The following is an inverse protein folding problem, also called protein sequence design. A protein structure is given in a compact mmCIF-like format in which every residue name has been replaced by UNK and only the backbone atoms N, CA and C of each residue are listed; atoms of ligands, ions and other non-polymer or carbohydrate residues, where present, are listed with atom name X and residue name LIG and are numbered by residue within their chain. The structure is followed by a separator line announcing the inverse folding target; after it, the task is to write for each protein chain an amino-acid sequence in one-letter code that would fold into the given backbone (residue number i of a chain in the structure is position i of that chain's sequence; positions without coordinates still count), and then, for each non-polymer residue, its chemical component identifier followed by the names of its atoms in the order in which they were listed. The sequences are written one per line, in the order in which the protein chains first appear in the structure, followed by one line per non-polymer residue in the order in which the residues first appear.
data_IF_436447917978
#
_entry.id   IF_436447917978
#
_cell.length_a   1.000
_cell.length_b   1.000
_cell.length_c   1.000
_cell.angle_alpha   90.00
_cell.angle_beta   90.00
_cell.angle_gamma   90.00
#
_symmetry.space_group_name_H-M   'P 1'
#
loop_
_entity.id
_entity.type
_entity.pdbx_description
1 polymer ?
#
# COMPACT_ATOMS: atom_id res chain seq x y z
N UNK A 1 -24.61 3.23 4.85
CA UNK A 1 -23.45 3.21 5.75
C UNK A 1 -22.41 1.97 4.32
N UNK A 2 -22.79 0.94 4.27
CA UNK A 2 -22.56 -0.10 3.50
C UNK A 2 -22.27 0.34 2.11
N UNK A 3 -23.18 0.72 1.32
CA UNK A 3 -23.30 1.11 0.29
C UNK A 3 -22.32 2.61 -0.27
N UNK A 4 -22.28 3.38 0.69
CA UNK A 4 -21.27 4.54 0.30
C UNK A 4 -19.88 4.03 0.67
N UNK A 5 -19.34 3.15 1.54
CA UNK A 5 -18.33 2.59 1.40
C UNK A 5 -18.00 1.85 0.52
N UNK A 6 -18.97 0.92 -0.40
CA UNK A 6 -18.47 0.28 -1.36
C UNK A 6 -18.24 1.35 -2.60
N UNK A 7 -18.89 2.17 -2.54
CA UNK A 7 -19.20 3.44 -3.90
C UNK A 7 -17.88 4.32 -3.60
N UNK A 8 -17.40 4.78 -2.36
CA UNK A 8 -15.78 4.77 -2.11
C UNK A 8 -14.94 4.02 -2.32
N UNK A 9 -15.04 2.98 -1.94
CA UNK A 9 -13.66 1.88 -2.87
C UNK A 9 -13.99 1.56 -4.20
N UNK A 10 -15.03 1.03 -4.99
CA UNK A 10 -15.37 1.39 -6.50
C UNK A 10 -14.29 2.35 -7.50
N UNK A 11 -14.46 3.68 -6.37
CA UNK A 11 -13.87 4.99 -7.18
C UNK A 11 -12.39 4.66 -7.06
N UNK A 12 -12.05 4.49 -5.58
CA UNK A 12 -10.38 4.55 -5.72
C UNK A 12 -10.26 3.51 -6.40
N UNK A 13 -10.84 1.97 -6.61
CA UNK A 13 -9.96 0.94 -7.40
C UNK A 13 -9.94 1.43 -8.68
N UNK A 14 -11.07 2.04 -9.16
CA UNK A 14 -11.38 2.96 -10.43
C UNK A 14 -9.88 3.52 -11.00
N UNK A 15 -10.13 4.79 -10.09
CA UNK A 15 -8.25 5.86 -10.10
C UNK A 15 -7.77 5.27 -9.92
N UNK A 16 -7.43 4.27 -9.02
CA UNK A 16 -6.05 3.64 -9.00
C UNK A 16 -5.33 3.09 -9.86
N UNK A 17 -6.07 1.83 -10.60
CA UNK A 17 -5.92 0.82 -11.56
C UNK A 17 -4.85 1.37 -12.59
N UNK A 18 -5.20 2.25 -13.57
CA UNK A 18 -4.43 2.41 -14.70
C UNK A 18 -2.53 3.04 -14.10
N UNK A 19 -2.59 3.60 -12.48
CA UNK A 19 -1.32 3.95 -11.71
C UNK A 19 -0.91 2.56 -11.37
N UNK A 20 -1.30 1.94 -11.11
CA UNK A 20 -0.88 0.51 -10.44
C UNK A 20 -0.25 -0.03 -12.06
N UNK A 21 -1.14 0.12 -12.91
CA UNK A 21 -0.55 -0.75 -14.09
C UNK A 21 0.37 0.26 -14.54
N UNK A 22 0.73 1.00 -14.47
CA UNK A 22 2.07 1.86 -15.04
C UNK A 22 3.46 1.12 -14.20
N UNK A 23 2.82 1.67 -13.10
CA UNK A 23 3.52 1.15 -11.80
C UNK A 23 4.68 -0.15 -12.40
N UNK A 24 3.45 -1.16 -12.07
CA UNK A 24 3.95 -2.42 -12.21
C UNK A 24 5.04 -2.80 -14.06
N UNK A 25 4.14 -2.23 -14.85
CA UNK A 25 5.25 -2.67 -16.20
C UNK A 25 6.45 -1.62 -16.04
N UNK A 26 6.65 -0.97 -15.45
CA UNK A 26 7.63 0.14 -15.09
C UNK A 26 9.02 -0.50 -14.46
N UNK A 27 8.53 -0.98 -13.29
CA UNK A 27 9.62 -1.57 -12.21
C UNK A 27 9.41 -3.01 -12.48
N UNK A 28 8.30 -3.58 -13.06
CA UNK A 28 8.58 -5.06 -13.56
C UNK A 28 7.94 -5.78 -11.92
N UNK A 29 7.49 -5.38 -11.50
CA UNK A 29 7.21 -5.70 -9.82
C UNK A 29 5.39 -5.85 -9.67
N UNK A 30 4.54 -6.77 -8.83
CA UNK A 30 3.37 -6.68 -8.64
C UNK A 30 3.22 -5.60 -7.80
N UNK A 31 2.31 -4.55 -8.37
CA UNK A 31 2.00 -3.08 -7.70
C UNK A 31 0.45 -3.37 -6.87
N UNK A 32 -0.07 -3.16 -6.02
CA UNK A 32 -1.31 -3.20 -5.34
C UNK A 32 -1.68 -1.86 -4.54
N UNK A 33 -2.84 -1.79 -4.42
CA UNK A 33 -3.74 -1.29 -3.35
C UNK A 33 -4.63 -1.65 -2.24
N UNK A 34 -3.90 -1.28 -1.50
CA UNK A 34 -4.14 -2.09 0.07
C UNK A 34 -4.99 -0.87 0.76
N UNK A 35 -5.98 -1.26 1.87
CA UNK A 35 -6.39 -0.33 2.43
C UNK A 35 -6.43 -1.28 4.32
N UNK A 36 -7.23 -0.44 4.71
CA UNK A 36 -7.20 -0.52 6.17
C UNK A 36 -8.86 -1.03 6.72
N UNK A 37 -8.81 -2.21 7.33
CA UNK A 37 -10.41 -2.79 7.26
C UNK A 37 -10.31 -2.87 8.87
N UNK A 38 -11.10 -2.32 9.21
CA UNK A 38 -10.65 -2.85 10.75
C UNK A 38 -9.53 -2.92 11.43
N UNK A 39 -9.05 -4.28 11.76
CA UNK A 39 -7.75 -4.21 12.08
C UNK A 39 -7.06 -5.23 11.34
N UNK A 40 -7.23 -5.04 10.05
CA UNK A 40 -6.61 -5.84 9.06
C UNK A 40 -6.38 -4.53 7.64
N UNK A 41 -5.57 -5.24 7.10
CA UNK A 41 -4.85 -4.58 6.01
C UNK A 41 -5.75 -5.67 4.73
N UNK A 42 -6.65 -5.24 3.85
CA UNK A 42 -7.10 -5.99 2.75
C UNK A 42 -6.25 -5.08 1.31
N UNK A 43 -5.72 -6.21 0.31
CA UNK A 43 -5.58 -5.66 -1.30
C UNK A 43 -7.08 -5.42 -1.45
N UNK A 44 -6.80 -4.57 -2.43
CA UNK A 44 -8.01 -3.85 -2.67
C UNK A 44 -8.50 -4.34 -4.09
N UNK A 45 -6.85 -3.75 -4.61
CA UNK A 45 -7.01 -4.33 -6.40
C UNK A 45 -5.71 -4.78 -6.90
N UNK A 46 -4.97 -5.63 -7.71
CA UNK A 46 -3.64 -5.57 -7.90
C UNK A 46 -3.45 -6.13 -9.18
N UNK A 47 -1.96 -5.60 -10.20
CA UNK A 47 -1.30 -5.45 -11.47
C UNK A 47 -0.71 -6.06 -11.18
N UNK A 48 -0.29 -7.54 -11.58
CA UNK A 48 1.49 -7.87 -12.15
C UNK A 48 1.84 -7.40 -13.46
N UNK A 49 3.34 -7.73 -13.48
CA UNK A 49 3.72 -7.15 -14.89
C UNK A 49 3.42 -8.19 -15.71
N UNK A 50 3.42 -7.24 -17.19
CA UNK A 50 3.23 -8.03 -18.12
C UNK A 50 4.26 -8.98 -18.71
N UNK A 51 5.73 -8.60 -18.77
CA UNK A 51 6.61 -9.33 -18.94
C UNK A 51 7.66 -9.67 -17.53
N UNK A 52 7.24 -10.10 -16.49
CA UNK A 52 7.90 -10.71 -15.41
C UNK A 52 7.93 -12.05 -15.67
N UNK A 53 9.51 -12.31 -15.36
CA UNK A 53 10.10 -13.89 -15.39
C UNK A 53 9.48 -14.46 -13.99
N UNK A 54 9.29 -13.86 -12.55
CA UNK A 54 8.82 -13.95 -11.70
C UNK A 54 8.14 -12.67 -11.37
N UNK A 55 6.72 -13.22 -11.14
CA UNK A 55 6.08 -12.30 -9.93
C UNK A 55 5.64 -12.72 -8.87
N UNK A 56 5.72 -12.10 -7.90
CA UNK A 56 4.68 -12.03 -6.27
C UNK A 56 3.67 -11.99 -6.66
N UNK A 57 2.79 -13.28 -6.51
CA UNK A 57 1.03 -12.98 -6.67
C UNK A 57 0.38 -12.31 -5.29
N UNK A 58 -0.21 -11.24 -5.93
CA UNK A 58 -1.00 -10.51 -4.40
C UNK A 58 -2.20 -10.30 -5.05
N UNK A 59 -3.17 -10.89 -4.26
CA UNK A 59 -4.61 -11.05 -4.64
C UNK A 59 -5.43 -9.98 -4.25
N UNK A 60 -6.34 -9.91 -4.89
CA UNK A 60 -7.73 -8.61 -4.20
C UNK A 60 -8.46 -9.81 -3.09
N UNK A 61 -8.97 -8.93 -2.26
CA UNK A 61 -9.52 -9.78 -0.82
C UNK A 61 -8.30 -10.29 -0.09
N UNK A 62 -7.05 -10.63 -0.33
CA UNK A 62 -6.08 -11.33 0.63
C UNK A 62 -5.95 -9.96 1.94
N UNK A 63 -5.95 -11.06 2.74
CA UNK A 63 -6.16 -10.22 4.20
C UNK A 63 -5.04 -10.42 5.25
N UNK A 64 -4.47 -9.43 6.06
CA UNK A 64 -3.57 -10.05 6.82
C UNK A 64 -3.40 -8.68 8.34
N UNK A 65 -3.10 -9.13 9.73
CA UNK A 65 -3.30 -8.26 10.55
C UNK A 65 -2.46 -6.86 9.96
N UNK A 66 -3.06 -5.35 10.31
CA UNK A 66 -2.42 -4.28 10.66
C UNK A 66 -1.23 -3.98 10.97
N UNK A 67 -0.79 -5.01 11.93
CA UNK A 67 0.61 -5.17 12.45
C UNK A 67 1.83 -5.72 11.55
N UNK A 68 1.65 -6.49 10.37
CA UNK A 68 2.56 -6.65 9.57
C UNK A 68 2.32 -6.14 8.24
N UNK A 69 3.20 -5.71 7.58
CA UNK A 69 3.94 -5.73 5.86
C UNK A 69 3.67 -4.38 5.80
N UNK A 70 4.39 -3.63 4.39
CA UNK A 70 4.98 -2.40 4.08
C UNK A 70 3.32 -1.37 4.39
N UNK A 71 2.97 -2.00 3.67
CA UNK A 71 1.35 -0.97 3.16
C UNK A 71 0.95 -0.86 4.99
N UNK A 72 0.34 -2.01 6.04
CA UNK A 72 0.51 -1.91 7.34
C UNK A 72 0.87 -0.67 7.70
N UNK A 73 2.22 -0.30 7.80
CA UNK A 73 3.16 0.61 8.24
C UNK A 73 2.82 1.78 7.53
N UNK A 74 2.61 1.20 6.58
CA UNK A 74 2.22 3.01 5.38
C UNK A 74 1.04 3.76 5.95
N UNK A 75 -0.17 2.80 6.22
CA UNK A 75 -1.59 3.08 6.39
C UNK A 75 -1.14 3.69 7.83
N UNK A 76 -0.68 3.07 9.14
CA UNK A 76 -0.26 3.58 10.37
C UNK A 76 0.43 4.86 10.29
N UNK A 77 1.24 4.80 9.49
CA UNK A 77 2.46 6.18 9.72
C UNK A 77 1.56 7.81 9.35
N UNK A 78 0.38 7.01 8.20
CA UNK A 78 -0.57 8.64 7.91
C UNK A 78 -1.40 8.74 8.76
N UNK A 79 -1.63 7.86 9.74
CA UNK A 79 -2.99 8.32 10.49
C UNK A 79 -2.28 8.62 11.83
N UNK A 80 -3.22 9.56 12.82
CA UNK A 80 -2.86 10.31 14.03
C UNK A 80 -2.86 8.47 15.04
N UNK A 81 -2.16 8.40 15.96
CA UNK A 81 -2.11 7.32 17.00
C UNK A 81 -3.46 7.73 17.57
N UNK A 82 -4.49 8.19 17.85
CA UNK A 82 -5.71 7.97 18.06
C UNK A 82 -6.63 7.42 17.30
N UNK A 83 -6.13 6.87 15.91
CA UNK A 83 -7.08 6.49 14.57
C UNK A 83 -6.91 4.87 14.66
N UNK A 84 -5.10 4.92 15.05
CA UNK A 84 -4.91 3.39 15.32
C UNK A 84 -5.74 2.26 15.89
N UNK A 85 -6.27 1.23 15.16
CA UNK A 85 -7.22 0.20 15.51
C UNK A 85 -6.40 -0.59 16.45
N UNK A 86 -4.96 -0.51 16.82
CA UNK A 86 -4.49 -1.79 17.83
C UNK A 86 -3.36 -0.79 18.04
N UNK A 87 -2.80 -0.98 19.29
CA UNK A 87 -1.79 -0.70 20.23
C UNK A 87 -0.50 -1.59 19.53
N UNK A 88 0.57 -0.62 18.82
CA UNK A 88 1.79 -1.44 18.51
C UNK A 88 2.98 -1.97 19.19
N UNK A 89 3.35 -3.24 19.08
CA UNK A 89 4.75 -2.96 20.25
C UNK A 89 5.58 -2.47 19.56
N UNK A 90 6.48 -2.00 20.53
CA UNK A 90 7.73 -1.02 20.54
C UNK A 90 8.31 -1.14 19.14
N UNK A 91 8.57 -2.13 18.71
CA UNK A 91 9.27 -1.82 17.35
C UNK A 91 8.54 -1.99 16.58
N UNK A 92 7.43 -2.15 16.08
CA UNK A 92 6.25 -1.49 15.04
C UNK A 92 6.54 -0.30 15.36
N UNK A 93 6.49 0.53 16.86
CA UNK A 93 6.08 1.93 16.39
C UNK A 93 7.15 2.71 16.39
N UNK A 94 8.42 1.90 16.60
CA UNK A 94 10.03 2.54 15.42
C UNK A 94 9.45 2.61 13.93
N UNK A 95 9.40 1.12 13.46
CA UNK A 95 8.82 1.06 12.18
C UNK A 95 8.06 1.81 11.80
N UNK A 96 6.48 2.69 12.14
CA UNK A 96 5.67 3.59 12.18
C UNK A 96 6.50 4.71 11.73
N UNK A 97 7.49 4.69 12.87
CA UNK A 97 7.97 6.53 12.77
C UNK A 97 8.87 6.64 11.95
N UNK A 98 9.73 5.49 11.76
CA UNK A 98 10.55 5.78 10.46
C UNK A 98 10.37 6.19 9.14
N UNK A 99 8.98 5.08 8.86
CA UNK A 99 8.09 5.34 7.70
C UNK A 99 7.90 6.83 7.54
N UNK A 100 7.13 7.59 8.59
CA UNK A 100 6.16 8.76 8.66
C UNK A 100 7.76 9.90 8.52
N UNK A 101 8.90 9.70 8.96
CA UNK A 101 9.70 10.38 8.62
C UNK A 101 10.45 10.50 7.29
N UNK A 102 10.20 9.13 6.56
CA UNK A 102 11.01 8.74 4.88
C UNK A 102 10.17 9.24 4.37
N UNK A 103 8.53 8.86 4.69
CA UNK A 103 7.33 9.03 3.47
C UNK A 103 7.10 7.79 2.88
N UNK A 104 7.65 6.64 3.26
CA UNK A 104 7.59 5.34 2.72
C UNK A 104 7.95 4.38 3.98
N UNK A 105 7.03 2.60 3.82
CA UNK A 105 7.69 1.66 4.75
C UNK A 105 7.83 0.50 3.75
N UNK A 106 8.57 -0.27 4.67
CA UNK A 106 9.79 -1.47 4.00
C UNK A 106 9.54 -2.69 4.80
N UNK A 107 9.02 -4.06 3.88
CA UNK A 107 9.04 -5.09 4.33
C UNK A 107 9.96 -6.07 3.91
N UNK A 108 10.18 -7.15 4.69
CA UNK A 108 11.27 -7.95 4.09
C UNK A 108 10.81 -9.35 5.41
N UNK A 109 10.38 -10.28 4.66
CA UNK A 109 9.51 -11.53 4.91
C UNK A 109 8.62 -11.83 6.16
N UNK A 110 7.94 -10.56 6.22
CA UNK A 110 6.84 -10.30 7.33
C UNK A 110 5.33 -11.25 6.72
N UNK A 111 5.01 -11.37 5.81
CA UNK A 111 3.95 -11.61 5.29
C UNK A 111 4.29 -13.03 4.61
N UNK A 112 5.14 -12.95 3.61
CA UNK A 112 5.68 -14.20 2.68
C UNK A 112 7.09 -13.93 2.90
N UNK A 113 7.43 -15.39 3.22
CA UNK A 113 9.07 -15.57 3.20
C UNK A 113 10.27 -14.89 1.75
N UNK A 114 11.35 -14.55 2.22
CA UNK A 114 11.79 -14.02 0.86
C UNK A 114 11.13 -13.14 -0.28
N UNK A 115 9.89 -12.46 0.48
CA UNK A 115 8.92 -11.14 -0.30
C UNK A 115 9.34 -10.15 0.82
N UNK A 116 10.08 -8.76 -0.05
CA UNK A 116 10.20 -7.77 0.13
C UNK A 116 8.95 -6.68 -0.39
N UNK A 117 8.55 -5.45 0.28
CA UNK A 117 7.64 -4.72 -0.14
C UNK A 117 7.78 -3.29 0.16
N UNK A 118 7.26 -2.55 -0.68
CA UNK A 118 7.43 -1.19 -0.58
C UNK A 118 6.73 -0.69 -0.50
N UNK A 119 5.74 0.65 0.26
CA UNK A 119 4.53 1.26 0.12
C UNK A 119 4.68 2.77 0.48
N UNK A 120 3.78 3.42 0.15
CA UNK A 120 3.57 4.66 0.15
C UNK A 120 1.90 4.92 0.46
N UNK A 121 1.70 5.70 1.83
CA UNK A 121 0.91 5.96 2.02
C UNK A 121 -0.30 6.63 0.91
N UNK A 122 -1.92 6.53 0.58
CA UNK A 122 -2.76 7.29 -0.07
C UNK A 122 -3.10 8.74 1.37
N UNK A 123 -2.93 9.83 0.93
CA UNK A 123 -3.53 10.26 1.90
C UNK A 123 -5.50 10.84 1.71
N UNK A 124 -6.25 10.21 1.66
CA UNK A 124 -7.38 10.53 1.28
C UNK A 124 -8.37 11.20 2.24
N UNK A 125 -9.06 12.12 1.94
CA UNK A 125 -10.57 12.32 2.62
C UNK A 125 -11.21 11.54 3.06
N UNK A 126 -11.61 12.04 4.66
CA UNK A 126 -12.66 11.41 5.30
C UNK A 126 -13.49 10.88 4.10
N UNK A 127 -14.41 9.80 4.46
CA UNK A 127 -13.98 9.05 5.45
C UNK A 127 -13.11 7.75 5.01
N UNK A 128 -12.51 7.90 3.68
CA UNK A 128 -12.07 6.62 3.64
C UNK A 128 -10.34 7.35 3.83
N UNK A 129 -9.66 6.84 4.79
CA UNK A 129 -8.35 7.06 5.51
C UNK A 129 -7.31 6.70 5.85
N UNK A 130 -7.52 5.14 5.48
CA UNK A 130 -6.01 3.96 5.90
C UNK A 130 -6.22 3.53 4.33
N UNK A 131 -5.25 3.78 3.17
CA UNK A 131 -4.99 3.52 2.02
C UNK A 131 -3.76 3.78 1.76
N UNK A 132 -3.01 2.43 1.03
CA UNK A 132 -1.47 2.35 0.81
C UNK A 132 -1.61 1.97 -0.90
N UNK A 133 -0.68 2.59 -1.64
CA UNK A 133 0.09 1.93 -2.50
C UNK A 133 1.42 0.90 -2.55
N UNK A 134 1.76 -0.03 -2.55
CA UNK A 134 2.72 -0.75 -2.86
C UNK A 134 2.82 -1.49 -3.63
N UNK A 135 4.36 -1.88 -3.52
CA UNK A 135 4.98 -3.38 -4.66
C UNK A 135 5.33 -3.91 -3.85
N UNK A 136 5.46 -5.69 -4.23
CA UNK A 136 5.69 -6.81 -3.38
C UNK A 136 6.85 -7.27 -4.90
N UNK A 137 7.77 -7.79 -3.94
CA UNK A 137 9.14 -8.49 -5.47
C UNK A 137 9.94 -9.17 -4.51
N UNK A 138 10.99 -10.01 -5.28
CA UNK A 138 12.09 -10.76 -4.40
C UNK A 138 13.35 -10.24 -4.19
N UNK A 139 13.64 -9.01 -4.13
CA UNK A 139 15.08 -8.43 -4.07
C UNK A 139 15.35 -8.19 -5.31
N UNK A 140 14.74 -7.73 -6.76
CA UNK A 140 15.34 -7.40 -7.55
C UNK A 140 14.96 -5.91 -8.45
N UNK A 141 15.70 -5.41 -9.14
CA UNK A 141 15.90 -4.02 -9.33
C UNK A 141 15.82 -2.83 -8.78
N UNK A 142 14.86 -1.80 -8.69
CA UNK A 142 15.48 -0.61 -8.02
C UNK A 142 15.82 -0.85 -6.70
N UNK A 143 16.01 0.10 -5.67
CA UNK A 143 16.24 0.25 -4.62
C UNK A 143 15.27 1.18 -3.81
N UNK A 144 14.48 0.78 -2.15
CA UNK A 144 13.62 0.85 -1.96
C UNK A 144 13.03 2.39 -2.10
N UNK A 145 14.26 3.08 -1.90
CA UNK A 145 13.96 5.07 -2.02
C UNK A 145 13.25 5.31 -3.49
N UNK A 146 13.90 4.63 -4.35
CA UNK A 146 13.71 5.05 -6.07
C UNK A 146 12.04 4.34 -6.18
N UNK A 147 12.05 2.92 -5.58
CA UNK A 147 10.71 2.80 -5.99
C UNK A 147 9.68 3.57 -4.79
N UNK A 148 9.44 4.19 -4.00
CA UNK A 148 9.01 4.83 -3.32
C UNK A 148 8.83 6.01 -3.67
N UNK A 149 9.58 6.86 -4.51
CA UNK A 149 9.78 8.06 -5.35
C UNK A 149 8.50 7.76 -6.29
N UNK A 150 8.61 6.58 -6.72
CA UNK A 150 8.06 6.21 -8.40
C UNK A 150 6.39 5.88 -7.64
N UNK A 151 6.50 5.05 -6.59
CA UNK A 151 5.15 5.12 -5.83
C UNK A 151 4.33 6.48 -5.35
N UNK A 152 4.66 7.68 -5.25
CA UNK A 152 4.36 8.58 -4.38
C UNK A 152 4.04 9.48 -5.85
N UNK A 153 4.64 9.54 -6.86
CA UNK A 153 3.56 9.91 -8.17
C UNK A 153 2.60 9.38 -8.29
N UNK A 154 2.67 8.45 -8.02
CA UNK A 154 1.40 7.58 -8.64
C UNK A 154 0.49 7.78 -7.42
N UNK A 155 0.38 8.01 -5.91
CA UNK A 155 0.14 8.31 -5.19
C UNK A 155 -0.59 9.65 -5.07
N UNK A 156 0.04 10.69 -6.05
CA UNK A 156 -0.58 12.28 -5.85
C UNK A 156 -1.33 12.19 -7.48
N UNK A 157 -1.42 10.86 -8.13
CA UNK A 157 -2.46 10.84 -9.15
C UNK A 157 -3.60 10.76 -8.99
N UNK A 158 -3.42 9.81 -8.32
CA UNK A 158 -4.54 8.91 -7.97
C UNK A 158 -5.55 9.67 -6.64
N UNK A 159 -4.84 10.83 -5.88
CA UNK A 159 -5.45 11.70 -4.82
C UNK A 159 -5.93 12.88 -6.09
N UNK A 160 -5.34 13.26 -6.85
CA UNK A 160 -6.26 14.24 -7.59
C UNK A 160 -7.03 13.78 -8.23
N UNK A 161 -6.96 12.60 -8.88
CA UNK A 161 -8.38 11.95 -9.66
C UNK A 161 -9.55 12.01 -9.04
N UNK A 162 -9.25 11.77 -7.36
CA UNK A 162 -10.65 11.38 -6.66
C UNK A 162 -10.97 12.91 -6.42
N UNK A 163 -10.58 13.76 -6.12
CA UNK A 163 -10.25 15.38 -5.44
C UNK A 163 -11.13 16.31 -6.88
N UNK A 164 -10.23 15.90 -8.03
CA UNK A 164 -11.12 16.46 -9.52
C UNK A 164 -12.42 16.40 -9.80
#
# INVERSE_FOLDING_TARGET
MAALAAGVSHDLQTEALPELTAVANELGMTCFLAVLDRDECITLASVEPRHAVASVAQRPGARHPITVGAPSKAILSALGEHDWPVDPSPALRTQITEARERGYATSHDEVIPTVQAVAVPLRLRPPQRGAAIAVVHVGQGAGPAAIAERLERSAKAIRGALEG
#
